data_IF_234007733510
#
_entry.id   IF_234007733510
#
_cell.length_a   1.000
_cell.length_b   1.000
_cell.length_c   1.000
_cell.angle_alpha   90.00
_cell.angle_beta   90.00
_cell.angle_gamma   90.00
#
_symmetry.space_group_name_H-M   'P 1'
#
loop_
_entity.id
_entity.type
_entity.pdbx_description
1 polymer ?
#
# COMPACT_ATOMS: atom_id res chain seq x y z
N UNK A 1 -35.36 -21.23 -7.55
CA UNK A 1 -34.88 -21.10 -6.12
C UNK A 1 -33.59 -20.29 -6.44
N UNK A 2 -33.35 -19.28 -6.13
CA UNK A 2 -33.05 -17.76 -6.62
C UNK A 2 -31.57 -18.06 -5.68
N UNK A 3 -30.63 -17.33 -7.12
CA UNK A 3 -29.17 -17.02 -6.82
C UNK A 3 -29.15 -15.64 -6.13
N UNK A 4 -29.46 -15.76 -4.89
CA UNK A 4 -29.17 -14.66 -4.52
C UNK A 4 -28.84 -14.43 -2.88
N UNK A 5 -27.95 -15.54 -2.24
CA UNK A 5 -27.82 -15.76 -1.35
C UNK A 5 -25.77 -15.87 -1.00
N UNK A 6 -25.55 -15.43 -2.26
CA UNK A 6 -23.52 -15.52 -2.26
C UNK A 6 -23.19 -14.00 -2.20
N UNK A 7 -23.50 -12.98 -2.32
CA UNK A 7 -23.03 -11.59 -2.22
C UNK A 7 -23.30 -10.81 -0.98
N UNK A 8 -22.96 -11.30 0.03
CA UNK A 8 -23.00 -10.73 1.82
C UNK A 8 -21.69 -11.33 2.60
N UNK A 9 -20.81 -11.79 1.67
CA UNK A 9 -19.38 -11.89 2.46
C UNK A 9 -18.24 -11.43 2.38
N UNK A 10 -18.03 -10.39 1.43
CA UNK A 10 -16.97 -9.97 0.49
C UNK A 10 -16.48 -8.42 1.90
N UNK A 11 -17.20 -8.27 2.74
CA UNK A 11 -16.82 -6.91 2.77
C UNK A 11 -16.37 -6.96 4.93
N UNK A 12 -15.40 -8.59 4.73
CA UNK A 12 -15.09 -8.86 6.76
C UNK A 12 -13.75 -9.16 6.08
N UNK A 13 -13.24 -8.80 5.07
CA UNK A 13 -11.32 -9.72 5.50
C UNK A 13 -10.47 -8.70 5.57
N UNK A 14 -10.20 -7.89 6.46
CA UNK A 14 -9.58 -6.70 6.95
C UNK A 14 -9.57 -7.15 8.52
N UNK A 15 -10.12 -8.47 9.17
CA UNK A 15 -10.08 -8.75 10.56
C UNK A 15 -8.76 -9.38 10.55
N UNK A 16 -7.69 -8.97 11.23
CA UNK A 16 -6.70 -9.51 12.07
C UNK A 16 -7.13 -9.87 12.61
N UNK A 17 -7.80 -11.28 12.79
CA UNK A 17 -7.75 -11.95 13.53
C UNK A 17 -7.70 -13.41 13.29
N UNK A 18 -7.46 -14.29 13.59
CA UNK A 18 -7.64 -15.88 14.66
C UNK A 18 -6.58 -16.43 14.63
N UNK A 19 -5.55 -16.58 16.31
CA UNK A 19 -4.73 -17.62 16.08
C UNK A 19 -5.22 -18.45 16.92
N UNK A 20 -5.84 -19.56 16.12
CA UNK A 20 -6.19 -20.97 16.77
C UNK A 20 -4.90 -21.45 17.02
N UNK A 21 -5.00 -21.53 18.57
CA UNK A 21 -3.68 -22.35 19.46
C UNK A 21 -3.59 -23.95 18.61
N UNK A 22 -2.33 -24.13 18.02
CA UNK A 22 -2.02 -25.34 17.32
C UNK A 22 -1.33 -25.97 19.19
N UNK A 23 -1.70 -26.51 19.25
CA UNK A 23 -1.18 -27.24 20.93
C UNK A 23 -0.40 -28.54 20.11
N UNK A 24 0.96 -28.22 20.31
CA UNK A 24 1.90 -29.42 20.31
C UNK A 24 2.15 -29.96 21.40
N UNK A 25 1.75 -30.51 21.41
CA UNK A 25 2.36 -32.11 22.27
C UNK A 25 3.77 -31.87 22.68
N UNK A 26 4.49 -31.06 23.59
CA UNK A 26 5.52 -31.58 24.45
C UNK A 26 5.92 -32.76 24.56
N UNK A 27 7.00 -33.13 23.48
CA UNK A 27 8.27 -34.23 24.25
C UNK A 27 8.96 -33.64 25.33
N UNK A 28 9.14 -33.83 26.77
CA UNK A 28 9.83 -33.42 27.66
C UNK A 28 11.42 -33.73 27.15
N UNK A 29 11.58 -32.27 26.87
CA UNK A 29 13.24 -31.80 27.21
C UNK A 29 13.06 -30.28 27.91
N UNK A 30 13.69 -30.25 29.15
CA UNK A 30 13.82 -29.21 30.22
C UNK A 30 14.46 -27.72 29.37
N UNK A 31 13.70 -27.69 28.70
CA UNK A 31 14.33 -25.48 28.02
C UNK A 31 13.83 -25.10 29.22
N UNK A 32 14.73 -24.08 29.79
CA UNK A 32 14.73 -23.22 30.63
C UNK A 32 13.48 -21.83 30.35
N UNK A 33 13.12 -21.48 30.95
CA UNK A 33 12.14 -20.42 30.77
C UNK A 33 13.02 -19.19 30.98
N UNK A 34 13.30 -19.10 29.47
CA UNK A 34 13.89 -17.33 29.46
C UNK A 34 13.20 -16.89 30.18
N UNK A 35 12.88 -16.02 30.77
CA UNK A 35 12.54 -14.96 31.76
C UNK A 35 12.78 -13.64 30.65
N UNK A 36 11.84 -13.33 30.17
CA UNK A 36 12.04 -11.56 29.05
C UNK A 36 11.89 -10.89 30.13
N UNK A 37 13.29 -10.47 30.50
CA UNK A 37 13.49 -9.30 31.63
C UNK A 37 12.57 -7.98 31.10
N UNK A 38 11.92 -7.70 31.93
CA UNK A 38 10.45 -6.21 32.16
C UNK A 38 11.86 -5.05 31.31
N UNK A 39 12.90 -5.15 31.21
CA UNK A 39 14.22 -4.25 30.56
C UNK A 39 13.80 -3.42 29.59
N UNK A 40 13.05 -4.11 28.70
CA UNK A 40 12.39 -3.71 27.09
C UNK A 40 11.40 -3.24 26.91
N UNK A 41 10.96 -3.07 27.69
CA UNK A 41 9.48 -2.30 27.50
C UNK A 41 9.46 -1.00 27.26
N UNK A 42 8.83 -0.06 26.57
CA UNK A 42 9.02 1.30 26.92
C UNK A 42 7.34 1.42 26.90
N UNK A 43 6.58 1.90 28.00
CA UNK A 43 4.86 1.99 28.38
C UNK A 43 5.00 3.76 27.53
N UNK A 44 4.24 3.55 26.69
CA UNK A 44 3.85 5.02 26.06
C UNK A 44 2.58 5.11 26.62
N UNK A 45 2.02 6.34 27.00
CA UNK A 45 0.48 6.24 27.97
C UNK A 45 -0.09 8.32 26.43
N UNK A 46 0.80 8.52 26.26
CA UNK A 46 0.87 9.61 25.61
C UNK A 46 1.33 9.60 24.25
N UNK A 47 1.24 10.47 23.38
CA UNK A 47 2.00 10.50 21.89
C UNK A 47 3.24 11.19 22.18
N UNK A 48 3.15 12.55 23.20
CA UNK A 48 4.53 13.20 24.02
C UNK A 48 6.30 11.92 24.28
N UNK A 49 5.35 10.95 25.26
CA UNK A 49 6.28 10.05 25.51
C UNK A 49 6.84 8.82 24.26
N UNK A 50 6.09 8.62 23.42
CA UNK A 50 6.53 7.98 22.46
C UNK A 50 7.43 8.91 21.40
N UNK A 51 7.34 10.25 21.14
CA UNK A 51 8.06 10.92 20.50
C UNK A 51 9.15 11.05 21.35
N UNK A 52 9.74 11.20 22.98
CA UNK A 52 10.85 11.71 23.44
C UNK A 52 11.79 10.64 23.14
N UNK A 53 11.00 9.28 23.77
CA UNK A 53 11.69 7.87 23.54
C UNK A 53 12.31 7.77 22.26
N UNK A 54 11.68 8.18 21.56
CA UNK A 54 11.91 8.11 19.63
C UNK A 54 13.12 8.91 19.70
N UNK A 55 13.37 10.10 20.29
CA UNK A 55 14.27 10.60 20.14
C UNK A 55 15.63 10.71 20.95
N UNK A 56 15.35 9.99 22.19
CA UNK A 56 16.06 9.73 23.09
C UNK A 56 16.84 8.40 22.27
N UNK A 57 16.15 7.15 21.72
CA UNK A 57 16.85 6.42 20.86
C UNK A 57 18.13 7.06 19.63
N UNK A 58 17.63 7.89 18.96
CA UNK A 58 17.60 8.45 18.01
C UNK A 58 19.44 9.42 17.98
N UNK A 59 19.62 10.05 19.52
CA UNK A 59 20.81 10.60 20.12
C UNK A 59 21.61 9.17 20.73
N UNK A 60 21.20 8.29 21.19
CA UNK A 60 21.76 7.20 21.01
C UNK A 60 22.69 6.35 20.37
N UNK A 61 21.89 6.21 19.53
CA UNK A 61 22.56 5.52 18.15
C UNK A 61 23.50 6.79 17.55
N UNK A 62 23.23 7.85 17.52
CA UNK A 62 24.05 9.43 16.59
C UNK A 62 25.33 9.11 17.43
N UNK A 63 25.14 8.97 19.05
CA UNK A 63 26.52 9.06 20.07
C UNK A 63 27.43 7.55 19.71
N UNK A 64 26.63 6.70 19.56
CA UNK A 64 27.63 5.64 19.34
C UNK A 64 28.55 5.51 17.93
N UNK A 65 27.81 5.92 16.73
CA UNK A 65 27.97 6.12 15.37
C UNK A 65 29.31 6.90 15.23
N UNK A 66 29.55 7.80 15.90
CA UNK A 66 30.35 9.02 15.39
C UNK A 66 30.18 9.85 14.05
N UNK A 67 30.93 10.96 13.81
CA UNK A 67 30.33 12.39 13.20
C UNK A 67 30.27 11.11 11.45
N UNK A 68 29.96 9.97 11.19
CA UNK A 68 30.14 9.70 10.10
C UNK A 68 28.77 9.35 9.41
N UNK A 69 27.96 10.14 8.66
CA UNK A 69 26.08 9.49 8.37
C UNK A 69 26.36 8.24 8.12
N UNK A 70 25.77 7.10 8.76
CA UNK A 70 25.25 6.18 8.71
C UNK A 70 23.73 6.15 7.53
N UNK A 71 24.30 5.11 6.48
CA UNK A 71 23.36 5.08 5.61
C UNK A 71 21.96 4.14 5.90
N UNK A 72 22.14 3.46 7.22
CA UNK A 72 20.57 2.98 7.65
C UNK A 72 19.75 3.50 7.92
N UNK A 73 18.53 3.25 7.71
CA UNK A 73 17.31 3.66 8.01
C UNK A 73 16.24 3.40 9.36
N UNK A 74 15.50 3.64 10.38
CA UNK A 74 14.61 3.32 11.31
C UNK A 74 13.57 3.15 10.26
N UNK A 75 13.11 1.48 10.45
CA UNK A 75 11.91 0.54 10.18
C UNK A 75 11.05 1.05 11.62
N UNK A 76 9.32 0.78 11.04
CA UNK A 76 8.90 0.81 12.54
C UNK A 76 7.82 0.20 11.55
N UNK A 77 7.25 -0.76 12.65
CA UNK A 77 5.80 -1.52 12.49
C UNK A 77 4.94 -1.65 14.05
N UNK A 78 3.67 -1.19 13.81
CA UNK A 78 2.64 -0.96 14.54
C UNK A 78 1.94 -2.34 14.39
N UNK A 79 1.30 -3.09 15.70
CA UNK A 79 0.19 -3.90 15.95
C UNK A 79 -0.94 -3.88 16.87
N UNK A 80 -2.06 -3.67 16.95
CA UNK A 80 -3.29 -3.17 17.29
C UNK A 80 -2.74 -4.49 18.66
N UNK A 81 -2.37 -5.69 18.45
CA UNK A 81 -2.41 -6.83 19.70
C UNK A 81 -0.87 -6.74 19.77
N UNK A 82 -0.45 -6.39 21.00
CA UNK A 82 1.23 -6.80 21.38
C UNK A 82 1.17 -8.07 21.88
N UNK A 83 0.92 -9.28 21.73
CA UNK A 83 0.78 -10.86 21.84
C UNK A 83 1.20 -11.18 20.39
N UNK A 84 0.53 -10.50 19.35
CA UNK A 84 1.13 -11.42 18.44
C UNK A 84 2.30 -11.00 17.57
N UNK A 85 2.84 -12.57 16.85
CA UNK A 85 3.96 -12.60 16.49
C UNK A 85 4.00 -11.70 14.98
N UNK A 86 5.05 -11.47 15.00
CA UNK A 86 5.46 -10.44 13.41
C UNK A 86 5.56 -11.56 12.18
N UNK A 87 4.85 -11.63 11.88
CA UNK A 87 4.50 -13.20 10.85
C UNK A 87 3.63 -12.36 8.98
N UNK A 88 4.53 -12.87 8.28
CA UNK A 88 3.75 -12.42 7.06
C UNK A 88 2.53 -13.25 6.42
N UNK A 89 1.71 -12.58 5.46
CA UNK A 89 0.06 -13.36 5.80
C UNK A 89 0.29 -14.88 5.15
N UNK A 90 1.09 -14.77 4.66
CA UNK A 90 0.95 -16.13 3.76
C UNK A 90 1.54 -17.49 4.58
N UNK A 91 2.23 -16.89 5.48
CA UNK A 91 2.82 -18.04 6.44
C UNK A 91 1.17 -18.66 7.49
N UNK A 92 0.13 -17.58 7.62
CA UNK A 92 -0.60 -17.91 8.40
C UNK A 92 -1.32 -19.03 7.65
N UNK A 93 -2.17 -19.84 8.30
CA UNK A 93 -3.57 -20.68 7.63
C UNK A 93 -2.68 -21.83 6.89
N UNK A 94 -1.47 -22.08 6.63
CA UNK A 94 -0.63 -23.23 5.68
C UNK A 94 -0.76 -22.40 4.56
N UNK A 95 -1.15 -20.96 4.23
CA UNK A 95 -1.20 -20.47 2.52
C UNK A 95 0.43 -20.96 2.00
N UNK A 96 1.61 -21.08 3.01
CA UNK A 96 2.75 -21.35 2.29
C UNK A 96 3.00 -21.90 0.97
N UNK A 97 2.52 -23.09 1.30
CA UNK A 97 2.43 -24.27 0.41
C UNK A 97 1.59 -23.72 -1.01
N UNK A 98 0.46 -23.10 -1.19
CA UNK A 98 -0.02 -22.84 -2.00
C UNK A 98 0.31 -21.62 -2.78
N UNK A 99 1.36 -20.67 -1.89
CA UNK A 99 1.86 -19.34 -2.45
C UNK A 99 1.69 -18.91 -4.56
N UNK A 100 2.67 -19.99 -4.71
CA UNK A 100 2.56 -19.86 -6.54
C UNK A 100 1.33 -20.34 -7.10
N UNK A 101 0.77 -20.91 -6.37
CA UNK A 101 -0.35 -21.56 -7.19
C UNK A 101 -1.58 -19.94 -6.63
N UNK A 102 -1.68 -19.57 -5.85
CA UNK A 102 -2.59 -18.25 -5.18
C UNK A 102 -1.67 -16.87 -6.02
N UNK A 103 -0.43 -16.86 -6.34
CA UNK A 103 0.22 -15.72 -6.96
C UNK A 103 -0.03 -15.76 -8.63
N UNK A 104 -0.13 -17.22 -9.45
CA UNK A 104 -0.14 -17.57 -10.40
C UNK A 104 -1.47 -17.47 -11.19
N UNK A 105 -2.94 -17.81 -10.28
CA UNK A 105 -4.06 -17.81 -10.42
C UNK A 105 -4.51 -16.52 -10.85
N UNK A 106 -4.14 -15.28 -9.87
CA UNK A 106 -4.37 -13.83 -10.04
C UNK A 106 -3.80 -13.33 -11.18
N UNK A 107 -2.54 -13.92 -11.79
CA UNK A 107 -1.90 -13.21 -13.33
C UNK A 107 -2.47 -13.93 -14.21
N UNK A 108 -3.28 -15.18 -13.90
CA UNK A 108 -3.82 -16.04 -14.84
C UNK A 108 -5.63 -14.88 -15.58
N UNK A 109 -5.54 -14.47 -14.36
CA UNK A 109 -7.30 -13.86 -14.20
C UNK A 109 -7.65 -12.46 -14.09
N UNK A 110 -6.40 -11.41 -14.16
CA UNK A 110 -5.73 -10.23 -14.28
C UNK A 110 -4.76 -10.17 -15.38
N UNK A 111 -4.31 -10.60 -16.68
CA UNK A 111 -3.07 -10.54 -17.11
C UNK A 111 -2.68 -9.15 -17.73
N UNK A 112 -3.33 -8.39 -17.54
CA UNK A 112 -3.16 -7.02 -18.49
C UNK A 112 -2.61 -6.48 -17.04
N UNK A 113 -3.10 -6.14 -15.78
CA UNK A 113 -2.83 -5.27 -14.64
C UNK A 113 -1.23 -6.16 -14.38
N UNK A 114 -0.46 -6.98 -14.74
CA UNK A 114 1.30 -7.81 -14.71
C UNK A 114 2.02 -7.82 -15.45
N UNK A 115 1.33 -6.85 -16.60
CA UNK A 115 2.30 -7.13 -17.66
C UNK A 115 3.38 -6.12 -17.81
N UNK A 116 3.18 -4.53 -17.38
CA UNK A 116 3.44 -3.76 -16.79
C UNK A 116 4.91 -3.79 -16.09
N UNK A 117 4.99 -4.45 -15.01
CA UNK A 117 6.20 -4.77 -14.05
C UNK A 117 7.01 -5.67 -14.67
N UNK A 118 8.24 -4.51 -14.70
CA UNK A 118 9.83 -5.23 -14.72
C UNK A 118 9.90 -6.44 -13.77
N UNK A 119 9.44 -5.67 -12.05
CA UNK A 119 10.30 -6.36 -10.87
C UNK A 119 9.31 -7.58 -10.15
N UNK A 120 9.56 -8.88 -10.18
CA UNK A 120 8.72 -9.73 -9.61
C UNK A 120 8.25 -9.09 -7.99
N UNK A 121 9.33 -8.03 -7.69
CA UNK A 121 9.27 -7.99 -6.09
C UNK A 121 7.43 -6.15 -6.41
N UNK A 122 8.02 -5.78 -7.55
CA UNK A 122 6.24 -4.72 -7.16
C UNK A 122 5.42 -5.89 -8.12
N UNK A 123 5.39 -7.06 -8.52
CA UNK A 123 4.21 -7.61 -8.49
C UNK A 123 3.80 -8.14 -7.39
N UNK A 124 4.74 -8.59 -6.58
CA UNK A 124 4.27 -9.33 -5.17
C UNK A 124 3.37 -7.84 -4.11
N UNK A 125 4.24 -6.43 -4.24
CA UNK A 125 3.54 -5.58 -3.58
C UNK A 125 2.25 -4.79 -4.12
N UNK A 126 2.10 -5.02 -5.10
CA UNK A 126 0.40 -4.94 -5.69
C UNK A 126 -0.28 -6.27 -5.19
N UNK A 127 -0.06 -7.52 -5.19
CA UNK A 127 -0.70 -8.34 -5.07
C UNK A 127 -1.17 -8.65 -3.55
N UNK A 128 0.12 -7.91 -2.57
CA UNK A 128 -0.50 -7.51 -1.58
C UNK A 128 -1.74 -6.53 -0.77
N UNK A 129 -1.43 -5.13 -1.73
CA UNK A 129 -2.33 -3.83 -1.89
C UNK A 129 -3.80 -4.42 -2.23
N UNK A 130 -3.97 -5.44 -2.78
CA UNK A 130 -4.94 -6.19 -3.45
C UNK A 130 -5.89 -7.55 -2.39
N UNK A 131 -5.20 -7.79 -1.69
CA UNK A 131 -5.54 -8.06 -0.32
C UNK A 131 -5.27 -9.83 -0.31
N UNK A 132 -4.18 -9.95 -1.51
CA UNK A 132 -3.36 -11.56 -1.67
C UNK A 132 -2.63 -11.76 -0.71
N UNK A 133 -2.89 -12.59 0.25
CA UNK A 133 -1.64 -12.99 1.47
C UNK A 133 -0.24 -13.57 0.41
N UNK A 134 0.86 -12.57 1.36
CA UNK A 134 2.00 -13.03 0.61
C UNK A 134 3.29 -12.85 1.53
N UNK A 135 4.41 -13.17 1.53
CA UNK A 135 5.16 -13.09 2.22
C UNK A 135 5.92 -11.14 2.31
N UNK A 136 5.83 -10.07 2.22
CA UNK A 136 6.31 -9.39 2.27
C UNK A 136 5.46 -8.79 3.60
N UNK A 137 5.83 -8.09 4.32
CA UNK A 137 5.35 -7.62 5.98
C UNK A 137 5.50 -5.86 5.78
N UNK A 138 4.54 -5.30 5.96
CA UNK A 138 4.40 -3.79 5.87
C UNK A 138 5.24 -3.48 6.93
N UNK A 139 6.02 -2.23 7.00
CA UNK A 139 6.72 -1.52 7.68
C UNK A 139 6.46 -0.29 7.19
N UNK A 140 6.86 0.40 8.12
CA UNK A 140 6.92 2.04 7.86
C UNK A 140 8.02 3.05 7.66
N UNK A 141 9.22 3.56 7.76
CA UNK A 141 9.76 4.92 8.41
C UNK A 141 9.43 5.90 9.09
N UNK A 142 8.09 6.27 8.85
CA UNK A 142 7.05 7.00 9.83
C UNK A 142 6.95 6.85 11.45
N UNK A 143 7.44 7.33 12.28
CA UNK A 143 7.24 6.04 13.31
C UNK A 143 5.45 6.52 13.87
N UNK A 144 5.35 7.66 13.86
CA UNK A 144 3.41 8.26 13.73
C UNK A 144 2.67 7.17 13.05
N UNK A 145 2.93 7.02 11.39
CA UNK A 145 2.29 5.83 11.02
C UNK A 145 2.27 4.87 12.31
N UNK A 146 3.64 4.02 12.17
CA UNK A 146 3.05 2.75 13.31
C UNK A 146 2.39 3.13 14.00
N UNK A 147 3.02 4.17 14.93
CA UNK A 147 1.70 4.54 15.99
C UNK A 147 0.53 4.24 15.89
N UNK A 148 -0.01 4.74 14.80
CA UNK A 148 -1.65 4.85 14.28
C UNK A 148 -1.86 3.50 14.20
N UNK A 149 -1.05 2.39 13.30
CA UNK A 149 -1.23 0.88 13.52
C UNK A 149 -1.16 0.47 14.95
N UNK A 150 -0.73 0.77 15.91
CA UNK A 150 -0.85 -0.06 17.12
C UNK A 150 -1.80 0.59 18.41
N UNK A 151 -2.27 1.79 17.44
CA UNK A 151 -3.53 2.54 18.00
C UNK A 151 -4.83 2.03 17.74
N UNK A 152 -4.73 0.87 16.75
CA UNK A 152 -5.98 1.05 15.85
C UNK A 152 -6.95 -0.41 17.42
N UNK A 153 -8.30 -0.13 17.19
CA UNK A 153 -8.68 -1.37 18.04
C UNK A 153 -8.86 -2.52 17.59
N UNK A 154 -8.48 -3.40 18.77
CA UNK A 154 -9.02 -5.19 18.64
C UNK A 154 -8.89 -5.57 19.99
N UNK A 155 -10.21 -6.72 19.75
CA UNK A 155 -10.68 -7.24 21.06
C UNK A 155 -10.33 -8.77 20.86
N UNK A 156 -10.10 -9.23 22.12
CA UNK A 156 -9.89 -10.84 21.88
C UNK A 156 -11.20 -11.08 22.26
N UNK A 157 -11.98 -12.21 21.58
CA UNK A 157 -13.14 -12.65 21.62
C UNK A 157 -12.74 -14.72 22.36
N UNK A 158 -13.21 -14.31 23.54
CA UNK A 158 -13.52 -15.75 24.17
C UNK A 158 -14.20 -16.43 24.25
N UNK A 159 -14.86 -17.74 23.29
CA UNK A 159 -15.69 -18.07 23.73
C UNK A 159 -15.91 -19.33 24.77
N UNK A 160 -16.77 -18.92 25.84
CA UNK A 160 -16.85 -20.06 27.21
C UNK A 160 -17.78 -20.95 26.71
N UNK A 161 -17.62 -22.28 25.96
CA UNK A 161 -18.96 -23.03 26.07
C UNK A 161 -19.66 -23.61 26.51
N UNK A 162 -18.74 -23.62 27.86
CA UNK A 162 -19.88 -24.03 29.28
C UNK A 162 -20.78 -22.91 29.59
N UNK A 163 -20.80 -21.66 29.62
CA UNK A 163 -21.18 -20.60 29.88
C UNK A 163 -22.33 -20.05 28.97
N UNK A 164 -21.90 -20.24 27.70
CA UNK A 164 -22.91 -19.62 26.05
C UNK A 164 -22.57 -18.04 26.48
N UNK A 165 -21.18 -17.57 27.13
CA UNK A 165 -21.03 -16.10 26.99
C UNK A 165 -19.94 -16.28 26.14
N UNK A 166 -19.77 -14.86 25.83
CA UNK A 166 -18.73 -14.10 25.12
C UNK A 166 -17.91 -13.43 25.87
N UNK A 167 -16.63 -13.60 26.12
CA UNK A 167 -15.80 -12.61 27.01
C UNK A 167 -15.09 -11.70 25.93
N UNK A 168 -15.24 -10.34 25.88
CA UNK A 168 -14.25 -9.41 24.75
C UNK A 168 -13.45 -8.55 25.67
N UNK A 169 -12.24 -8.93 25.34
CA UNK A 169 -10.75 -8.16 25.72
C UNK A 169 -10.26 -7.58 24.98
N UNK A 170 -10.27 -6.04 25.68
CA UNK A 170 -9.32 -5.13 25.08
C UNK A 170 -8.11 -5.72 24.69
N UNK A 171 -6.88 -5.42 23.57
CA UNK A 171 -6.00 -5.84 23.55
C UNK A 171 -4.48 -4.31 23.38
N UNK A 172 -3.83 -4.62 23.71
CA UNK A 172 -2.71 -3.39 24.38
C UNK A 172 -1.73 -3.49 22.35
N UNK A 173 -1.47 -1.76 22.24
CA UNK A 173 -1.24 -2.32 20.74
C UNK A 173 0.36 -2.00 21.49
N UNK A 174 1.20 -2.70 20.52
CA UNK A 174 2.97 -2.84 20.24
C UNK A 174 3.40 -1.71 18.91
N UNK A 175 4.52 -1.13 19.15
CA UNK A 175 5.29 -0.65 17.96
C UNK A 175 6.95 -1.38 18.45
N UNK A 176 7.36 -1.99 16.89
CA UNK A 176 8.53 -2.50 17.30
C UNK A 176 9.30 -1.60 15.94
N UNK A 177 10.69 -1.78 15.92
CA UNK A 177 11.40 -0.92 15.73
C UNK A 177 12.59 -1.86 15.25
N UNK A 178 13.27 -1.28 13.99
CA UNK A 178 14.71 -1.74 13.30
C UNK A 178 15.44 -0.75 12.57
N UNK A 179 16.91 -0.79 12.87
CA UNK A 179 17.62 -0.03 12.53
C UNK A 179 18.71 -0.94 11.09
N UNK A 180 17.93 -0.52 9.74
CA UNK A 180 18.88 -1.50 9.01
C UNK A 180 19.53 -0.64 7.75
N UNK A 181 19.90 -1.10 6.59
CA UNK A 181 19.87 -1.05 5.57
C UNK A 181 18.92 -1.24 4.34
N UNK A 182 18.44 -0.02 3.84
CA UNK A 182 17.47 0.16 2.93
C UNK A 182 17.94 -0.88 1.93
N UNK A 183 17.38 -2.00 1.27
CA UNK A 183 17.86 -2.40 -0.18
C UNK A 183 17.06 -1.79 -1.51
N UNK A 184 17.07 -1.98 -3.02
CA UNK A 184 16.42 -1.15 -3.44
C UNK A 184 15.92 -2.48 -3.89
N UNK A 185 14.29 -2.45 -4.57
CA UNK A 185 13.73 -3.79 -5.31
C UNK A 185 14.36 -4.00 -6.75
N UNK A 186 14.82 -3.84 -7.34
CA UNK A 186 15.74 -4.53 -8.02
C UNK A 186 17.14 -5.31 -7.69
N UNK A 187 17.30 -5.15 -6.56
CA UNK A 187 18.26 -5.89 -6.17
C UNK A 187 18.38 -7.22 -6.27
N UNK A 188 19.51 -7.75 -6.95
CA UNK A 188 19.40 -9.44 -7.02
C UNK A 188 18.84 -10.14 -6.07
N UNK A 189 19.12 -10.11 -4.85
CA UNK A 189 18.94 -10.75 -4.07
C UNK A 189 16.99 -10.57 -3.69
N UNK A 190 16.86 -9.50 -4.17
CA UNK A 190 15.45 -9.19 -3.69
C UNK A 190 14.83 -10.04 -4.53
N UNK A 191 14.87 -9.86 -6.22
CA UNK A 191 14.38 -10.37 -7.41
C UNK A 191 14.67 -11.59 -7.19
N UNK A 192 15.54 -12.16 -6.44
CA UNK A 192 15.66 -13.92 -6.49
C UNK A 192 14.45 -14.41 -5.85
N UNK A 193 14.59 -14.04 -4.48
CA UNK A 193 13.18 -14.63 -3.23
C UNK A 193 12.22 -13.86 -3.59
N UNK A 194 11.64 -13.14 -4.94
CA UNK A 194 10.46 -12.80 -4.74
C UNK A 194 10.15 -13.63 -6.39
N UNK A 195 10.84 -13.36 -7.24
CA UNK A 195 10.76 -14.78 -8.23
C UNK A 195 10.53 -16.31 -7.51
N UNK A 196 11.01 -16.79 -6.80
CA UNK A 196 11.23 -17.98 -6.33
C UNK A 196 9.64 -17.93 -5.37
N UNK A 197 8.74 -17.26 -4.93
CA UNK A 197 7.88 -17.35 -4.24
C UNK A 197 6.68 -17.55 -5.38
N UNK A 198 6.73 -17.13 -6.06
CA UNK A 198 5.72 -17.28 -7.52
C UNK A 198 5.81 -18.75 -8.36
N UNK A 199 7.13 -19.31 -8.55
CA UNK A 199 7.19 -20.27 -9.01
C UNK A 199 6.95 -21.47 -8.42
N UNK A 200 6.00 -22.12 -9.20
CA UNK A 200 6.02 -23.89 -8.91
C UNK A 200 7.17 -24.55 -8.95
N UNK A 201 7.38 -25.17 -8.39
CA UNK A 201 8.76 -26.10 -8.74
C UNK A 201 8.07 -27.55 -8.81
N UNK A 202 8.68 -27.83 -9.88
CA UNK A 202 8.15 -29.89 -9.27
C UNK A 202 9.62 -30.56 -9.11
N UNK A 203 9.36 -31.32 -7.95
CA UNK A 203 10.17 -32.21 -7.85
C UNK A 203 11.09 -31.12 -6.69
N UNK A 204 12.44 -31.79 -6.46
CA UNK A 204 13.29 -31.70 -5.39
C UNK A 204 13.97 -30.20 -5.92
N UNK A 205 13.98 -28.72 -4.99
CA UNK A 205 14.94 -27.81 -5.25
C UNK A 205 16.31 -27.68 -4.72
N UNK A 206 17.27 -27.98 -5.66
CA UNK A 206 18.55 -28.20 -5.24
C UNK A 206 19.61 -26.33 -5.69
N UNK A 207 20.51 -25.96 -4.90
CA UNK A 207 21.13 -24.62 -5.09
C UNK A 207 21.41 -24.90 -7.00
N UNK A 208 21.51 -25.88 -7.04
CA UNK A 208 21.87 -25.68 -8.68
C UNK A 208 20.59 -25.82 -9.31
N UNK A 209 19.44 -26.16 -9.39
CA UNK A 209 18.58 -26.14 -10.44
C UNK A 209 18.24 -24.55 -9.51
N UNK A 210 18.25 -23.83 -8.87
CA UNK A 210 17.52 -22.58 -8.09
C UNK A 210 18.54 -21.63 -9.46
N UNK A 211 19.82 -21.97 -9.21
CA UNK A 211 20.54 -20.87 -10.20
C UNK A 211 20.61 -20.95 -11.81
N UNK A 212 20.43 -22.23 -11.73
CA UNK A 212 19.67 -22.82 -13.53
C UNK A 212 18.23 -21.79 -13.76
N UNK A 213 17.45 -21.48 -12.67
CA UNK A 213 15.70 -21.00 -12.91
C UNK A 213 16.28 -19.72 -12.93
N UNK A 214 17.29 -18.93 -12.13
CA UNK A 214 17.58 -17.79 -12.22
C UNK A 214 18.64 -17.39 -13.27
N UNK A 215 18.89 -18.01 -13.98
CA UNK A 215 19.88 -17.59 -15.54
C UNK A 215 18.76 -17.88 -16.49
N UNK A 216 17.52 -18.95 -16.42
CA UNK A 216 16.57 -18.75 -17.49
C UNK A 216 15.70 -17.63 -17.22
N UNK A 217 15.79 -17.13 -16.45
CA UNK A 217 14.55 -15.67 -15.62
C UNK A 217 14.97 -14.79 -15.97
N UNK A 218 16.86 -14.86 -15.96
CA UNK A 218 17.56 -13.58 -16.87
C UNK A 218 17.99 -13.04 -15.35
N UNK A 219 18.10 -13.01 -14.42
CA UNK A 219 18.50 -12.55 -12.79
C UNK A 219 19.78 -12.58 -12.57
N UNK A 220 20.61 -14.09 -13.36
CA UNK A 220 21.79 -14.54 -13.41
C UNK A 220 22.53 -14.22 -14.70
N UNK A 221 23.44 -13.66 -14.99
CA UNK A 221 24.54 -13.88 -16.07
C UNK A 221 25.02 -14.62 -16.21
N UNK A 222 25.57 -15.65 -17.55
CA UNK A 222 26.30 -17.42 -17.15
C UNK A 222 27.49 -16.78 -16.30
N UNK A 223 28.21 -16.00 -16.40
CA UNK A 223 29.59 -15.29 -15.53
C UNK A 223 28.89 -15.48 -14.24
N UNK A 224 27.85 -14.77 -13.92
CA UNK A 224 27.79 -14.32 -12.52
C UNK A 224 27.48 -15.75 -12.05
N UNK A 225 26.35 -16.88 -12.63
CA UNK A 225 26.62 -18.03 -12.16
C UNK A 225 27.65 -18.65 -12.06
N UNK A 226 28.73 -19.03 -13.03
CA UNK A 226 30.26 -19.37 -13.05
C UNK A 226 30.58 -19.02 -11.65
N UNK A 227 30.65 -17.85 -11.37
CA UNK A 227 31.31 -17.13 -10.22
C UNK A 227 30.55 -17.84 -8.64
N UNK A 228 28.88 -17.55 -8.44
CA UNK A 228 28.32 -18.15 -8.23
C UNK A 228 28.82 -19.78 -7.45
N UNK A 229 29.10 -20.73 -8.56
CA UNK A 229 29.78 -22.06 -8.22
C UNK A 229 30.80 -22.01 -7.93
N UNK A 230 31.67 -21.28 -8.41
CA UNK A 230 33.27 -21.40 -7.76
C UNK A 230 33.50 -21.06 -6.28
N UNK A 231 32.62 -19.96 -5.92
CA UNK A 231 32.34 -19.34 -4.67
C UNK A 231 31.03 -20.54 -3.81
N UNK A 232 31.11 -21.62 -4.33
CA UNK A 232 30.10 -22.76 -3.81
C UNK A 232 28.95 -22.09 -3.12
N UNK A 233 28.05 -21.35 -3.92
CA UNK A 233 26.62 -20.99 -3.91
C UNK A 233 25.91 -20.00 -2.69
N UNK A 234 28.01 -19.27 -2.38
CA UNK A 234 27.97 -18.74 -1.03
C UNK A 234 26.66 -16.93 -1.29
N UNK A 235 26.34 -16.40 -2.03
CA UNK A 235 26.09 -15.40 -2.58
C UNK A 235 24.34 -16.13 -2.69
N UNK A 236 24.27 -16.97 -3.23
CA UNK A 236 23.10 -17.62 -3.30
C UNK A 236 22.27 -18.09 -2.28
N UNK A 237 23.39 -18.36 -1.32
CA UNK A 237 22.64 -18.68 0.12
C UNK A 237 22.30 -17.79 1.32
N UNK A 238 22.75 -17.18 1.23
CA UNK A 238 22.74 -15.30 1.78
C UNK A 238 21.63 -15.18 1.32
N UNK A 239 21.66 -14.95 0.01
CA UNK A 239 20.27 -14.22 -0.69
C UNK A 239 19.21 -15.31 0.17
N UNK A 240 19.03 -16.14 0.15
CA UNK A 240 17.76 -17.14 0.28
C UNK A 240 17.68 -17.34 1.95
N UNK A 241 18.60 -17.21 2.60
CA UNK A 241 18.13 -17.13 4.12
C UNK A 241 18.34 -15.66 4.83
N UNK A 242 18.56 -14.66 4.49
CA UNK A 242 18.61 -13.27 4.66
C UNK A 242 17.35 -12.46 4.78
N UNK A 243 16.69 -11.89 5.33
CA UNK A 243 15.42 -10.75 5.72
C UNK A 243 16.28 -9.49 5.15
N UNK A 244 15.22 -8.90 4.16
CA UNK A 244 15.83 -7.57 3.81
C UNK A 244 14.61 -6.27 3.52
N UNK A 245 15.10 -5.19 4.49
CA UNK A 245 14.37 -4.48 4.53
C UNK A 245 14.26 -3.32 3.65
N UNK A 246 12.89 -3.35 2.09
CA UNK A 246 13.17 -3.25 0.81
C UNK A 246 12.21 -1.50 0.93
N UNK A 247 12.76 -0.84 0.16
CA UNK A 247 12.18 0.50 -0.31
C UNK A 247 11.72 0.21 -1.25
N UNK A 248 10.50 0.13 -1.94
CA UNK A 248 9.80 0.04 -3.02
C UNK A 248 9.26 1.32 -3.62
N UNK A 249 9.00 1.12 -5.26
CA UNK A 249 8.92 2.41 -5.75
C UNK A 249 8.07 2.81 -5.48
N UNK A 250 7.65 4.45 -5.26
CA UNK A 250 6.30 5.69 -4.76
C UNK A 250 5.54 5.16 -6.05
N UNK A 251 4.91 4.04 -6.88
CA UNK A 251 4.04 4.44 -7.15
C UNK A 251 2.96 3.75 -6.92
N UNK A 252 2.75 3.58 -5.57
CA UNK A 252 1.61 3.55 -4.98
C UNK A 252 0.89 4.61 -3.92
N UNK A 253 0.25 5.70 -4.33
CA UNK A 253 -0.45 6.93 -3.43
C UNK A 253 -0.43 5.97 -1.69
N UNK A 254 -0.96 4.50 -1.38
CA UNK A 254 -1.12 4.70 -0.36
C UNK A 254 0.22 4.24 0.64
N UNK A 255 1.50 3.82 -0.21
CA UNK A 255 2.69 3.93 0.28
C UNK A 255 3.26 4.97 0.18
N UNK A 256 2.93 6.05 -0.27
CA UNK A 256 3.34 7.31 -0.08
C UNK A 256 3.31 8.04 1.17
N UNK A 257 1.64 7.82 0.63
CA UNK A 257 1.12 8.39 2.37
C UNK A 257 1.30 7.90 3.69
N UNK A 258 2.03 6.48 3.63
CA UNK A 258 2.37 5.69 4.88
C UNK A 258 3.53 5.85 4.87
N UNK A 259 4.20 6.30 4.12
CA UNK A 259 5.94 6.02 4.15
C UNK A 259 6.26 4.55 4.51
N UNK A 260 5.82 4.35 3.17
CA UNK A 260 5.16 2.56 3.68
C UNK A 260 7.00 1.77 2.64
N UNK A 261 7.52 0.86 3.21
CA UNK A 261 8.32 -0.08 2.81
C UNK A 261 8.18 -1.61 3.13
N UNK A 262 9.09 -2.23 3.12
CA UNK A 262 8.58 -3.78 3.26
C UNK A 262 9.76 -4.30 3.77
N UNK A 263 9.58 -5.73 4.77
CA UNK A 263 10.29 -6.34 5.28
C UNK A 263 10.47 -7.81 3.97
N UNK A 264 11.16 -8.49 3.37
CA UNK A 264 11.06 -9.13 2.76
C UNK A 264 11.71 -10.48 3.45
N UNK A 265 11.31 -11.57 3.71
CA UNK A 265 11.91 -12.76 4.33
C UNK A 265 12.48 -13.38 3.20
N UNK A 266 13.75 -14.11 3.50
CA UNK A 266 14.60 -14.84 2.78
C UNK A 266 13.51 -16.46 3.02
N UNK A 267 13.96 -16.89 4.53
CA UNK A 267 13.28 -18.10 4.88
C UNK A 267 13.08 -19.52 3.81
N UNK A 268 14.44 -19.70 3.64
CA UNK A 268 14.72 -20.94 3.01
C UNK A 268 15.71 -21.48 3.48
N UNK A 269 15.04 -22.58 3.78
CA UNK A 269 16.04 -24.14 4.68
C UNK A 269 16.84 -24.46 3.64
N UNK A 270 18.43 -24.88 4.05
CA UNK A 270 19.19 -24.91 3.16
C UNK A 270 19.89 -26.41 3.97
N UNK A 271 19.79 -27.72 3.22
CA UNK A 271 20.10 -28.83 3.77
C UNK A 271 21.09 -29.40 2.86
N UNK A 272 22.61 -28.87 3.32
CA UNK A 272 23.87 -28.81 2.79
C UNK A 272 24.20 -30.52 2.61
N UNK A 273 24.42 -30.73 1.36
CA UNK A 273 24.99 -31.73 0.94
C UNK A 273 27.15 -31.96 0.97
N UNK A 274 27.33 -32.38 1.21
CA UNK A 274 29.14 -32.37 1.97
C UNK A 274 29.70 -32.35 0.55
N UNK A 275 29.34 -33.52 -0.32
CA UNK A 275 29.89 -33.82 -1.31
C UNK A 275 29.71 -33.40 -2.39
N UNK A 276 28.69 -32.48 -2.19
CA UNK A 276 28.55 -31.64 -3.58
C UNK A 276 27.04 -30.44 -3.33
N UNK A 277 27.76 -29.46 -3.15
CA UNK A 277 27.08 -28.33 -2.42
C UNK A 277 26.19 -28.11 -3.56
N UNK A 278 25.88 -27.72 -4.57
CA UNK A 278 25.10 -27.93 -5.91
C UNK A 278 23.92 -28.54 -5.59
N UNK A 279 24.00 -29.73 -5.17
CA UNK A 279 23.51 -30.73 -4.56
C UNK A 279 22.09 -30.41 -3.85
N UNK A 280 22.63 -29.39 -2.73
CA UNK A 280 22.09 -29.20 -1.21
C UNK A 280 20.92 -28.71 -1.72
N UNK A 281 19.66 -29.85 -1.17
CA UNK A 281 18.28 -29.30 -0.92
C UNK A 281 18.05 -27.93 -0.35
N UNK A 282 16.92 -26.99 -1.06
CA UNK A 282 15.98 -25.53 -0.68
C UNK A 282 14.83 -26.62 -0.66
N UNK A 283 14.29 -25.59 0.95
CA UNK A 283 12.75 -25.58 0.94
C UNK A 283 12.16 -24.66 1.52
N UNK A 284 10.88 -24.02 1.07
CA UNK A 284 10.42 -23.28 1.89
C UNK A 284 10.61 -23.52 3.71
N UNK A 285 11.16 -22.39 4.02
CA UNK A 285 10.99 -22.09 5.78
C UNK A 285 9.74 -21.19 5.70
N UNK A 286 9.44 -21.37 7.17
CA UNK A 286 8.24 -20.19 7.74
C UNK A 286 8.97 -20.14 8.83
N UNK A 287 8.83 -18.98 9.67
CA UNK A 287 9.10 -18.25 10.88
C UNK A 287 8.18 -16.99 11.15
N UNK A 288 8.52 -16.60 12.36
CA UNK A 288 8.09 -15.32 12.58
C UNK A 288 9.39 -14.33 12.77
N UNK A 289 9.59 -13.03 12.61
CA UNK A 289 10.55 -12.27 12.19
C UNK A 289 10.57 -11.23 13.58
N UNK A 290 10.20 -12.07 14.50
CA UNK A 290 10.26 -11.31 15.74
C UNK A 290 11.51 -10.46 16.40
N UNK A 291 12.72 -11.58 15.78
CA UNK A 291 14.10 -11.46 16.25
C UNK A 291 14.58 -10.36 15.45
N UNK A 292 13.95 -10.17 13.70
CA UNK A 292 14.99 -9.09 13.01
C UNK A 292 14.22 -7.48 13.80
N UNK A 293 13.25 -7.35 14.60
CA UNK A 293 13.20 -6.04 15.29
C UNK A 293 14.35 -6.21 16.19
N UNK A 294 14.11 -4.71 16.94
CA UNK A 294 15.83 -4.51 18.33
C UNK A 294 14.67 -4.82 19.46
N UNK A 295 15.42 -5.57 20.51
CA UNK A 295 14.50 -6.41 21.77
C UNK A 295 13.77 -5.36 22.16
N UNK A 296 13.72 -3.88 22.36
CA UNK A 296 13.08 -2.67 22.91
C UNK A 296 11.61 -3.07 21.93
N UNK A 297 10.70 -2.58 22.97
CA UNK A 297 9.52 -2.25 22.20
C UNK A 297 8.61 -1.32 22.96
N UNK A 298 7.70 -0.65 22.34
CA UNK A 298 6.55 0.61 22.61
C UNK A 298 5.41 -0.18 22.78
N UNK A 299 4.75 -0.48 24.16
CA UNK A 299 3.56 -0.99 24.34
C UNK A 299 2.78 0.18 24.58
N UNK A 300 1.29 0.12 24.07
CA UNK A 300 0.05 0.86 24.09
C UNK A 300 -1.16 0.66 24.72
N UNK A 301 -1.28 1.05 26.15
CA UNK A 301 -2.41 0.14 26.58
C UNK A 301 -3.29 0.84 25.74
N UNK A 302 -4.57 -0.80 26.00
CA UNK A 302 -5.65 -0.22 25.78
C UNK A 302 -6.88 0.85 25.03
N UNK A 303 -6.51 1.33 26.41
CA UNK A 303 -7.26 2.40 27.07
C UNK A 303 -6.67 3.64 26.88
N UNK A 304 -5.28 3.70 26.49
CA UNK A 304 -5.27 4.95 26.12
C UNK A 304 -4.91 4.93 24.12
N UNK A 305 -5.40 3.97 23.99
CA UNK A 305 -5.34 3.84 22.30
C UNK A 305 -6.44 4.93 21.92
N UNK A 306 -7.28 5.61 22.48
CA UNK A 306 -8.21 6.33 21.50
C UNK A 306 -7.72 7.81 21.72
N UNK A 307 -6.85 8.28 22.95
CA UNK A 307 -6.74 9.25 22.77
C UNK A 307 -5.45 9.79 22.03
N UNK A 308 -4.67 8.96 22.13
CA UNK A 308 -3.42 8.96 20.94
C UNK A 308 -3.56 9.28 19.81
N UNK A 309 -4.81 8.35 19.13
CA UNK A 309 -5.47 8.18 17.77
C UNK A 309 -5.83 9.65 17.31
N UNK A 310 -6.54 10.35 18.77
CA UNK A 310 -7.28 11.75 18.63
C UNK A 310 -6.07 12.90 18.86
N UNK A 311 -4.81 12.65 19.43
CA UNK A 311 -3.96 13.49 19.26
C UNK A 311 -3.13 13.11 17.53
N UNK A 312 -2.64 11.96 17.00
CA UNK A 312 -2.34 11.88 15.65
C UNK A 312 -3.13 12.26 14.52
N UNK A 313 -4.25 12.65 14.83
CA UNK A 313 -5.25 13.41 14.28
C UNK A 313 -5.25 14.94 13.70
N UNK A 314 -4.47 15.17 15.03
CA UNK A 314 -3.97 16.97 14.89
C UNK A 314 -2.78 16.78 14.21
N UNK A 315 -2.06 16.01 13.79
CA UNK A 315 -0.82 15.96 12.80
C UNK A 315 -0.83 15.15 11.37
N UNK A 316 -2.41 14.99 10.88
CA UNK A 316 -2.74 14.39 10.42
C UNK A 316 -2.68 13.09 10.03
N UNK A 317 -2.34 12.33 10.89
CA UNK A 317 -1.92 10.82 10.69
C UNK A 317 -3.10 10.03 11.28
N UNK A 318 -3.97 10.04 10.23
CA UNK A 318 -5.47 9.38 10.48
C UNK A 318 -5.79 8.48 8.94
N UNK A 319 -7.02 7.90 9.43
CA UNK A 319 -7.63 7.22 8.16
C UNK A 319 -7.57 7.79 6.73
N UNK A 320 -8.26 8.96 7.39
CA UNK A 320 -8.15 9.63 5.92
C UNK A 320 -7.15 10.75 5.34
N UNK A 321 -6.31 10.51 5.83
CA UNK A 321 -4.77 11.13 5.17
C UNK A 321 -3.77 9.61 4.95
N UNK A 322 -4.02 8.56 5.67
CA UNK A 322 -3.26 7.41 5.57
C UNK A 322 -3.72 6.60 4.21
N UNK A 323 -4.87 6.72 3.85
CA UNK A 323 -5.86 5.58 2.93
C UNK A 323 -6.33 6.62 2.19
N UNK A 324 -5.58 6.72 0.73
CA UNK A 324 -6.37 6.95 -0.23
C UNK A 324 -7.53 6.43 -1.02
N UNK A 325 -7.81 4.99 -0.75
CA UNK A 325 -9.53 4.54 -1.36
C UNK A 325 -10.33 5.02 -0.57
N UNK A 326 -10.87 5.16 -1.31
CA UNK A 326 -12.61 6.18 -1.13
C UNK A 326 -13.63 5.38 0.08
N UNK A 327 -13.31 4.06 0.11
CA UNK A 327 -14.04 3.55 0.73
C UNK A 327 -13.83 3.73 2.60
N UNK A 328 -12.46 4.30 2.78
CA UNK A 328 -11.70 4.62 4.22
C UNK A 328 -11.54 6.26 4.46
N UNK A 329 -12.04 7.02 2.99
CA UNK A 329 -12.21 8.36 3.33
C UNK A 329 -13.73 8.47 3.44
N UNK A 330 -14.67 7.92 3.29
CA UNK A 330 -15.84 7.73 3.75
C UNK A 330 -16.32 7.17 5.08
N UNK A 331 -15.22 5.94 5.27
CA UNK A 331 -14.92 5.64 6.73
C UNK A 331 -14.92 6.53 8.04
N UNK A 332 -13.53 7.52 7.39
CA UNK A 332 -13.61 8.71 8.28
C UNK A 332 -14.23 9.54 8.17
N UNK A 333 -14.76 9.90 7.05
CA UNK A 333 -15.97 11.22 7.64
C UNK A 333 -17.23 11.01 8.55
N UNK A 334 -17.61 9.47 7.97
CA UNK A 334 -18.69 8.88 8.99
C UNK A 334 -18.43 9.09 10.54
N UNK A 335 -17.18 8.64 10.90
CA UNK A 335 -16.77 8.19 12.00
C UNK A 335 -15.92 10.00 12.85
N UNK A 336 -15.49 10.43 12.48
CA UNK A 336 -15.82 11.99 12.83
C UNK A 336 -16.99 12.76 13.01
N UNK A 337 -17.80 12.44 12.16
CA UNK A 337 -18.94 13.18 12.32
C UNK A 337 -18.55 14.53 12.39
N UNK A 338 -18.09 14.90 10.98
CA UNK A 338 -17.97 16.08 10.54
C UNK A 338 -18.79 16.81 11.32
N UNK A 339 -18.63 17.69 12.14
CA UNK A 339 -19.96 18.38 12.97
C UNK A 339 -19.86 19.50 11.82
N UNK A 340 -20.57 19.36 10.67
CA UNK A 340 -21.71 20.10 9.67
C UNK A 340 -22.77 20.47 10.46
N UNK A 341 -22.35 21.09 11.81
CA UNK A 341 -23.36 21.69 12.88
C UNK A 341 -24.64 21.96 11.61
N UNK A 342 -26.06 21.69 12.33
CA UNK A 342 -26.93 22.47 11.30
C UNK A 342 -26.72 23.64 11.27
N UNK A 343 -25.73 24.31 12.40
CA UNK A 343 -25.81 25.73 11.73
C UNK A 343 -24.59 25.97 10.66
N UNK A 344 -23.95 24.71 10.62
CA UNK A 344 -22.86 25.45 9.48
C UNK A 344 -23.65 24.65 7.48
N UNK A 345 -24.36 23.94 8.09
CA UNK A 345 -25.30 23.56 6.64
C UNK A 345 -26.66 24.37 6.45
N UNK A 346 -26.96 25.51 7.59
CA UNK A 346 -28.10 26.76 7.80
C UNK A 346 -27.02 27.89 7.09
N UNK A 347 -25.63 27.93 7.68
CA UNK A 347 -25.07 29.17 6.64
C UNK A 347 -24.51 28.87 5.80
N UNK A 348 -24.15 27.71 5.02
CA UNK A 348 -23.91 27.43 3.39
C UNK A 348 -24.81 27.40 2.84
N UNK A 349 -26.35 26.93 3.34
CA UNK A 349 -27.65 27.23 2.95
C UNK A 349 -27.87 28.92 2.60
N UNK A 350 -28.01 29.52 3.82
CA UNK A 350 -27.28 30.93 3.85
C UNK A 350 -26.49 31.59 2.87
N UNK A 351 -25.29 31.16 2.98
CA UNK A 351 -24.42 31.38 1.59
C UNK A 351 -24.88 31.12 0.45
N UNK A 352 -25.55 30.09 0.04
CA UNK A 352 -25.73 29.79 -1.37
C UNK A 352 -27.41 30.86 -1.62
N UNK A 353 -27.82 31.52 -0.76
CA UNK A 353 -28.93 31.97 -0.77
C UNK A 353 -28.28 33.78 -1.26
N UNK A 354 -26.96 34.08 -0.13
CA UNK A 354 -26.96 35.15 -0.01
C UNK A 354 -25.66 35.39 -1.57
N UNK A 355 -25.17 34.28 -2.13
CA UNK A 355 -24.46 34.25 -3.20
C UNK A 355 -25.50 34.27 -4.33
N UNK A 356 -26.91 34.38 -4.24
CA UNK A 356 -27.44 34.72 -5.56
C UNK A 356 -28.02 36.17 -5.61
N UNK A 357 -26.56 37.19 -4.41
CA UNK A 357 -27.23 38.88 -4.65
C UNK A 357 -25.34 39.41 -4.34
N UNK A 358 -24.54 38.83 -4.61
CA UNK A 358 -23.28 38.57 -4.22
C UNK A 358 -22.02 39.00 -5.71
N UNK A 359 -21.25 39.39 -6.14
CA UNK A 359 -20.52 38.97 -6.74
C UNK A 359 -19.27 37.94 -6.59
N UNK A 360 -19.16 37.24 -7.07
CA UNK A 360 -18.35 35.82 -6.96
C UNK A 360 -16.50 36.21 -6.32
N UNK A 361 -16.54 35.27 -4.99
CA UNK A 361 -14.91 35.68 -4.52
C UNK A 361 -14.76 34.52 -5.49
N UNK A 362 -12.83 34.99 -5.86
CA UNK A 362 -12.72 33.57 -6.46
C UNK A 362 -11.36 32.54 -5.75
N UNK A 363 -12.22 32.48 -5.09
CA UNK A 363 -11.38 31.30 -4.25
C UNK A 363 -11.45 29.78 -4.19
N UNK A 364 -12.90 29.07 -5.18
CA UNK A 364 -13.15 28.44 -4.64
C UNK A 364 -13.43 26.74 -5.75
N UNK A 365 -12.53 26.32 -5.46
CA UNK A 365 -12.60 24.74 -6.71
C UNK A 365 -14.02 24.16 -6.87
N UNK A 366 -15.26 24.79 -6.71
CA UNK A 366 -16.23 24.31 -7.26
C UNK A 366 -16.45 25.69 -8.57
N UNK A 367 -16.05 26.81 -8.57
CA UNK A 367 -16.39 27.73 -8.95
C UNK A 367 -15.45 27.32 -10.80
N UNK A 368 -14.37 26.87 -10.75
CA UNK A 368 -13.77 26.33 -11.69
C UNK A 368 -14.20 25.19 -12.81
N UNK A 369 -15.50 24.65 -11.93
CA UNK A 369 -16.12 23.89 -12.71
C UNK A 369 -17.31 24.12 -13.74
N UNK A 370 -17.58 25.69 -12.96
CA UNK A 370 -18.94 25.95 -13.81
C UNK A 370 -18.29 27.41 -14.41
N UNK A 371 -17.36 27.59 -14.80
CA UNK A 371 -16.32 28.44 -15.33
C UNK A 371 -16.01 27.85 -16.60
N UNK A 372 -15.68 26.66 -16.38
CA UNK A 372 -15.10 25.98 -17.84
C UNK A 372 -16.19 25.19 -18.03
N UNK A 373 -17.48 25.03 -17.76
CA UNK A 373 -18.76 25.03 -18.88
C UNK A 373 -18.70 26.20 -19.55
N UNK A 374 -18.88 27.43 -19.25
CA UNK A 374 -18.87 28.67 -19.89
C UNK A 374 -17.99 29.04 -20.93
N UNK A 375 -16.54 28.54 -20.46
CA UNK A 375 -15.60 28.64 -21.05
C UNK A 375 -15.79 28.34 -22.47
N UNK A 376 -16.18 26.49 -22.28
CA UNK A 376 -16.44 25.61 -23.37
C UNK A 376 -18.14 25.93 -24.11
N UNK A 377 -18.77 26.30 -23.84
CA UNK A 377 -19.83 26.84 -24.36
C UNK A 377 -19.61 28.19 -24.76
N UNK A 378 -18.97 29.25 -24.69
CA UNK A 378 -18.08 30.39 -25.48
C UNK A 378 -17.17 29.90 -26.80
N UNK A 379 -16.85 28.96 -26.81
CA UNK A 379 -16.02 28.08 -27.96
C UNK A 379 -17.00 27.79 -28.64
N UNK A 380 -17.39 26.87 -27.93
CA UNK A 380 -18.63 26.54 -29.37
C UNK A 380 -19.14 27.42 -29.77
N UNK A 381 -19.88 28.31 -29.54
CA UNK A 381 -20.59 29.61 -30.09
C UNK A 381 -19.58 30.27 -31.35
N UNK A 382 -18.56 30.61 -30.20
CA UNK A 382 -17.26 31.29 -31.21
C UNK A 382 -16.92 30.65 -32.49
N UNK A 383 -17.05 29.65 -32.12
CA UNK A 383 -16.42 28.33 -33.83
C UNK A 383 -17.84 27.85 -34.63
N UNK A 384 -18.80 29.08 -34.08
CA UNK A 384 -20.42 28.31 -34.89
C UNK A 384 -20.46 27.21 -35.28
N UNK A 385 -20.57 26.50 -34.02
CA UNK A 385 -21.27 24.85 -33.89
C UNK A 385 -22.41 25.27 -34.17
N UNK A 386 -23.36 24.70 -34.45
CA UNK A 386 -24.98 24.99 -34.38
C UNK A 386 -25.60 24.93 -32.97
N UNK A 387 -26.67 25.12 -32.69
CA UNK A 387 -27.22 25.52 -31.41
C UNK A 387 -27.33 23.97 -30.65
N UNK A 388 -27.97 23.27 -31.93
CA UNK A 388 -28.74 22.30 -31.14
C UNK A 388 -27.40 20.75 -31.38
N UNK A 389 -26.19 21.47 -31.47
CA UNK A 389 -25.42 20.27 -31.04
C UNK A 389 -24.29 20.75 -30.10
N UNK A 390 -24.70 21.92 -29.30
CA UNK A 390 -23.76 22.53 -28.22
C UNK A 390 -23.85 21.84 -26.79
N UNK A 391 -25.08 21.14 -26.43
CA UNK A 391 -25.76 20.46 -25.59
C UNK A 391 -24.73 19.07 -25.69
N UNK A 392 -24.86 18.40 -26.62
CA UNK A 392 -24.36 17.19 -26.89
C UNK A 392 -22.37 17.41 -26.81
N UNK A 393 -22.27 18.29 -27.59
CA UNK A 393 -20.65 18.71 -27.06
C UNK A 393 -19.93 18.99 -25.92
N UNK A 394 -21.14 19.90 -25.00
CA UNK A 394 -21.07 19.61 -23.51
C UNK A 394 -20.77 18.66 -22.82
N UNK A 395 -21.55 17.90 -22.62
CA UNK A 395 -21.91 16.75 -22.28
C UNK A 395 -21.04 15.47 -22.84
N UNK A 396 -20.20 15.52 -23.86
CA UNK A 396 -19.16 14.72 -24.12
C UNK A 396 -18.16 15.13 -23.61
N UNK A 397 -17.50 16.65 -23.83
CA UNK A 397 -16.38 17.52 -23.12
C UNK A 397 -16.39 17.84 -21.25
N UNK A 398 -17.59 17.70 -20.73
CA UNK A 398 -17.79 17.63 -19.39
C UNK A 398 -17.51 16.14 -18.58
N UNK A 399 -17.19 14.81 -19.64
CA UNK A 399 -17.35 13.14 -19.13
C UNK A 399 -15.64 13.11 -19.65
N UNK A 400 -14.67 14.11 -19.68
CA UNK A 400 -13.67 14.23 -20.20
C UNK A 400 -12.68 14.66 -19.04
N UNK A 401 -13.54 15.67 -18.47
CA UNK A 401 -12.93 16.40 -17.26
C UNK A 401 -12.22 16.17 -16.04
N UNK A 402 -11.10 16.52 -15.98
CA UNK A 402 -10.56 15.81 -14.39
C UNK A 402 -9.51 17.24 -13.93
N UNK A 403 -9.30 17.04 -12.61
CA UNK A 403 -8.47 17.94 -11.77
C UNK A 403 -7.13 18.07 -13.15
N UNK A 404 -6.82 19.53 -13.16
CA UNK A 404 -5.63 20.13 -14.03
C UNK A 404 -5.61 19.59 -15.52
N UNK A 405 -6.60 19.34 -16.01
CA UNK A 405 -6.75 18.93 -17.73
C UNK A 405 -6.41 19.60 -18.60
N UNK A 406 -6.29 20.77 -18.34
CA UNK A 406 -5.86 21.41 -19.22
C UNK A 406 -3.84 21.58 -19.35
N UNK A 407 -3.55 21.14 -18.73
CA UNK A 407 -2.05 20.73 -18.39
C UNK A 407 -1.98 19.36 -18.69
N UNK A 408 -2.86 18.32 -18.89
CA UNK A 408 -2.77 17.10 -19.17
C UNK A 408 -2.92 17.14 -21.01
N UNK A 409 -2.18 16.93 -21.66
CA UNK A 409 -2.14 16.48 -22.92
C UNK A 409 -2.93 15.32 -23.60
N UNK A 410 -2.96 14.40 -22.95
CA UNK A 410 -2.92 12.92 -23.22
C UNK A 410 -5.01 13.26 -22.91
N UNK A 411 -5.24 14.37 -22.01
CA UNK A 411 -6.63 14.06 -21.66
C UNK A 411 -7.01 15.54 -22.96
N UNK A 412 -6.04 16.48 -23.33
CA UNK A 412 -6.79 17.27 -24.20
C UNK A 412 -6.74 16.65 -25.56
N UNK A 413 -5.60 15.60 -25.65
CA UNK A 413 -5.80 15.03 -27.41
C UNK A 413 -7.23 14.10 -26.68
N UNK A 414 -7.87 13.83 -25.81
CA UNK A 414 -8.85 12.45 -25.76
C UNK A 414 -10.18 13.17 -26.29
N UNK A 415 -10.25 14.62 -25.91
CA UNK A 415 -11.13 15.92 -25.87
C UNK A 415 -11.30 16.07 -27.31
N UNK A 416 -10.04 16.34 -28.10
CA UNK A 416 -10.23 16.49 -28.98
C UNK A 416 -10.99 15.60 -30.27
N UNK A 417 -10.12 13.88 -30.05
CA UNK A 417 -10.68 12.90 -30.63
C UNK A 417 -12.13 12.84 -30.24
N UNK A 418 -13.23 12.97 -28.96
CA UNK A 418 -14.42 12.67 -28.79
C UNK A 418 -15.40 14.01 -29.83
N UNK A 419 -14.46 15.27 -29.72
CA UNK A 419 -15.10 16.38 -30.20
C UNK A 419 -15.16 15.91 -32.28
N UNK A 420 -14.23 15.67 -32.31
CA UNK A 420 -14.31 15.51 -33.80
C UNK A 420 -14.76 13.96 -33.99
N UNK A 421 -15.34 12.99 -33.41
CA UNK A 421 -16.01 11.87 -33.36
C UNK A 421 -17.72 12.57 -33.50
N UNK A 422 -17.35 13.31 -32.28
CA UNK A 422 -18.98 14.30 -32.58
C UNK A 422 -19.36 14.94 -33.74
N UNK A 423 -18.39 15.56 -34.41
CA UNK A 423 -18.69 16.47 -34.98
C UNK A 423 -18.93 15.91 -36.38
N UNK A 424 -18.33 14.77 -36.76
CA UNK A 424 -18.46 13.95 -37.99
C UNK A 424 -19.35 13.34 -38.19
N UNK A 425 -20.17 13.24 -37.28
CA UNK A 425 -21.44 12.53 -37.35
C UNK A 425 -22.61 13.33 -37.85
N UNK A 426 -22.04 14.56 -38.03
CA UNK A 426 -23.23 15.74 -38.28
C UNK A 426 -23.05 15.95 -39.96
N UNK A 427 -24.50 16.45 -40.44
CA UNK A 427 -24.31 16.82 -41.95
C UNK A 427 -23.29 17.71 -42.37
N UNK A 428 -23.34 18.88 -41.27
CA UNK A 428 -22.58 20.00 -41.75
C UNK A 428 -20.85 19.87 -41.92
N UNK A 429 -20.16 18.86 -41.33
CA UNK A 429 -19.23 18.65 -41.33
C UNK A 429 -18.63 17.54 -41.86
N UNK A 430 -17.46 17.58 -42.89
CA UNK A 430 -17.32 16.52 -43.01
C UNK A 430 -15.96 15.84 -41.85
N UNK A 431 -14.95 14.89 -42.35
CA UNK A 431 -13.89 14.29 -41.41
C UNK A 431 -12.87 15.18 -41.14
N UNK A 432 -12.44 16.11 -42.17
CA UNK A 432 -11.59 17.00 -42.00
C UNK A 432 -11.66 18.03 -41.74
N UNK A 433 -13.01 18.84 -42.18
CA UNK A 433 -13.51 20.37 -41.45
C UNK A 433 -13.64 19.56 -39.88
N UNK A 434 -14.38 18.35 -39.27
CA UNK A 434 -14.47 18.08 -38.12
C UNK A 434 -13.47 18.49 -36.98
N UNK A 435 -12.26 17.81 -37.65
CA UNK A 435 -11.08 17.20 -37.04
C UNK A 435 -10.47 19.02 -36.54
N UNK A 436 -10.46 20.18 -37.54
CA UNK A 436 -9.80 21.05 -37.55
C UNK A 436 -10.65 21.79 -36.29
N UNK A 437 -11.55 21.88 -36.62
CA UNK A 437 -12.88 22.44 -35.81
C UNK A 437 -12.68 22.18 -34.64
N UNK A 438 -12.78 21.31 -33.85
CA UNK A 438 -12.38 20.27 -32.72
C UNK A 438 -11.03 21.16 -32.65
N UNK A 439 -9.63 20.97 -32.99
CA UNK A 439 -8.60 21.76 -32.94
C UNK A 439 -8.80 22.64 -32.22
N UNK A 440 -9.27 23.85 -32.97
CA UNK A 440 -9.33 25.30 -33.31
C UNK A 440 -10.73 25.55 -31.41
N UNK A 441 -11.64 24.98 -31.50
CA UNK A 441 -12.38 24.94 -30.13
C UNK A 441 -11.45 24.75 -29.17
N UNK A 442 -10.59 23.49 -28.88
CA UNK A 442 -9.95 23.35 -27.91
C UNK A 442 -8.61 24.22 -27.57
N UNK A 443 -7.99 24.37 -28.34
CA UNK A 443 -7.35 25.69 -28.51
C UNK A 443 -7.61 26.67 -28.33
N UNK A 444 -9.20 27.48 -28.23
CA UNK A 444 -9.26 28.66 -27.98
C UNK A 444 -9.87 28.69 -26.02
N UNK A 445 -10.24 27.74 -25.96
CA UNK A 445 -10.72 27.24 -24.40
C UNK A 445 -9.45 27.11 -23.16
N UNK A 446 -8.58 26.24 -23.97
CA UNK A 446 -7.07 26.58 -23.57
C UNK A 446 -6.27 28.39 -23.54
N UNK A 447 -6.55 28.71 -24.65
CA UNK A 447 -6.26 30.23 -24.39
C UNK A 447 -6.76 31.05 -23.26
N UNK A 448 -7.83 30.99 -23.39
CA UNK A 448 -9.13 31.34 -22.72
C UNK A 448 -8.57 31.07 -20.79
N UNK A 449 -8.26 29.53 -21.04
CA UNK A 449 -7.53 29.73 -19.02
C UNK A 449 -6.40 30.22 -19.10
N UNK A 450 -5.69 30.19 -20.06
CA UNK A 450 -4.15 31.01 -19.57
C UNK A 450 -4.33 31.91 -19.09
N UNK A 451 -5.43 33.17 -19.85
CA UNK A 451 -6.27 34.58 -19.85
C UNK A 451 -6.38 34.60 -18.37
N UNK A 452 -7.22 33.78 -17.92
CA UNK A 452 -7.92 33.99 -16.47
C UNK A 452 -6.26 33.49 -15.20
N UNK A 453 -5.43 32.78 -16.08
CA UNK A 453 -4.57 32.59 -14.41
C UNK A 453 -3.46 33.73 -14.63
N UNK A 454 -3.43 34.76 -15.51
CA UNK A 454 -2.57 35.81 -15.33
C UNK A 454 -3.25 36.90 -15.25
#
# INVERSE_FOLDING_TARGET
>A
MSALGLLRNISSYIDFACCSKLSFTRGDDSVENNDYSDQNIILVETLNDYLSSISEIREQVKNEEGPEPSNQHFYFRGQANSDWDIIPSVYRGNLLASEPDLIRSTYLRNPVEFRTFASNFERLTKLQHYGLPTRLLDVTTNPLVALYFACQQHDEIEEDEEASSKKITPTDGAVFYKRAYGRGFQDVEIETVALLSSLKIQGDLTLEKCLQLLIEHGLYSSAAAQECRKNGYKSLIESLQNNYFVISTLNNERLIRQSGAFLLPGHYNIFKKANSIGESLIQRGMGNLNDEFEATRFIIPCEKKAEILDELDLYNINEGALFPELEHQMSYIKQKRLPVGISQIGQFNRMQEMNDTAEPDKSNIFLEYIDAEKIFSDALSQHNIPSAYVQEALDILKSDLCLDWYQKESVISTMRLHLTKLLSTKPEFDRSSATEKAKEIINTVLQKIKQQES
#
